data_IF_736253951843
#
_entry.id   IF_736253951843
#
_cell.length_a   1.000
_cell.length_b   1.000
_cell.length_c   1.000
_cell.angle_alpha   90.00
_cell.angle_beta   90.00
_cell.angle_gamma   90.00
#
_symmetry.space_group_name_H-M   'P 1'
#
loop_
_entity.id
_entity.type
_entity.pdbx_description
1 polymer ?
#
# COMPACT_ATOMS: atom_id res chain seq x y z
N UNK A 1 18.91 29.62 -2.23
CA UNK A 1 19.82 28.66 -1.79
C UNK A 1 19.03 27.56 -2.34
N UNK A 2 19.49 26.94 -3.30
CA UNK A 2 18.69 25.63 -4.01
C UNK A 2 19.09 24.53 -3.06
N UNK A 3 18.03 23.89 -2.72
CA UNK A 3 18.05 22.55 -1.87
C UNK A 3 18.27 21.70 -3.51
N UNK A 4 18.82 21.19 -3.63
CA UNK A 4 18.54 19.79 -5.31
C UNK A 4 17.88 18.47 -4.10
N UNK A 5 16.72 18.33 -4.54
CA UNK A 5 16.18 16.94 -3.93
C UNK A 5 17.08 15.91 -3.65
N UNK A 6 17.59 15.42 -2.49
CA UNK A 6 18.65 14.18 -2.21
C UNK A 6 17.94 13.45 -2.95
N UNK A 7 18.45 12.50 -3.48
CA UNK A 7 18.69 11.59 -3.96
C UNK A 7 18.05 10.29 -2.92
N UNK A 8 16.95 9.71 -3.03
CA UNK A 8 17.28 8.61 -1.46
C UNK A 8 17.94 7.81 -1.94
N UNK A 9 18.65 7.37 -0.89
CA UNK A 9 19.86 5.80 -0.99
C UNK A 9 19.16 5.00 -0.39
N UNK A 10 19.07 3.99 -1.26
CA UNK A 10 18.85 2.63 -0.43
C UNK A 10 20.24 2.18 0.34
N UNK A 11 19.91 2.53 1.61
CA UNK A 11 20.00 1.69 2.32
C UNK A 11 20.33 0.11 2.83
N UNK A 12 20.98 -0.55 1.90
CA UNK A 12 20.69 -2.30 1.38
C UNK A 12 21.20 -2.94 2.77
N UNK A 13 20.76 -3.18 4.26
CA UNK A 13 21.09 -3.40 5.32
C UNK A 13 21.23 -4.82 5.14
N UNK A 14 22.51 -5.67 4.60
CA UNK A 14 22.68 -6.91 4.57
C UNK A 14 23.49 -7.34 6.27
N UNK A 15 22.36 -7.34 7.39
CA UNK A 15 22.57 -8.13 8.09
C UNK A 15 23.02 -9.24 8.56
N UNK A 16 24.24 -9.81 8.28
CA UNK A 16 24.31 -11.02 8.86
C UNK A 16 24.89 -11.11 10.63
N UNK A 17 23.87 -11.99 11.05
CA UNK A 17 23.93 -11.83 12.53
C UNK A 17 23.37 -13.42 12.60
N UNK A 18 25.05 -13.64 13.22
CA UNK A 18 25.38 -15.02 13.89
C UNK A 18 24.85 -15.36 15.36
N UNK A 19 24.11 -16.28 16.33
CA UNK A 19 24.08 -16.88 17.13
C UNK A 19 25.12 -16.48 18.49
N UNK A 20 24.34 -15.48 19.63
CA UNK A 20 25.29 -15.98 21.06
C UNK A 20 24.34 -15.36 21.96
N UNK A 21 23.73 -16.57 22.47
CA UNK A 21 23.08 -16.71 23.45
C UNK A 21 23.34 -16.50 25.01
N UNK A 22 23.02 -15.71 25.91
CA UNK A 22 23.49 -15.47 26.95
C UNK A 22 22.32 -14.83 28.30
N UNK A 23 21.42 -15.83 28.84
CA UNK A 23 20.83 -15.20 29.89
C UNK A 23 21.25 -14.38 31.04
N UNK A 24 20.60 -13.83 31.95
CA UNK A 24 20.96 -13.52 33.69
C UNK A 24 19.34 -12.95 34.02
N UNK A 25 18.85 -13.58 34.81
CA UNK A 25 17.84 -13.41 36.05
C UNK A 25 18.15 -12.27 36.64
N UNK A 26 17.11 -11.54 37.20
CA UNK A 26 16.93 -10.81 38.38
C UNK A 26 15.76 -10.70 38.67
N UNK A 27 14.61 -11.44 39.48
CA UNK A 27 13.40 -11.55 39.87
C UNK A 27 13.45 -9.91 41.24
N UNK A 28 12.73 -9.08 41.06
CA UNK A 28 11.75 -9.16 42.59
C UNK A 28 10.80 -7.93 42.68
N UNK A 29 9.22 -8.66 42.74
CA UNK A 29 8.33 -8.25 43.57
C UNK A 29 7.68 -6.67 43.81
N UNK A 30 6.53 -6.63 43.81
CA UNK A 30 5.76 -5.76 43.95
C UNK A 30 5.57 -5.16 45.49
N UNK A 31 4.93 -3.94 45.99
CA UNK A 31 4.01 -4.35 46.16
C UNK A 31 2.58 -2.98 45.74
N UNK A 32 1.23 -3.69 45.52
CA UNK A 32 0.15 -2.61 45.75
C UNK A 32 -0.63 -1.82 46.64
N UNK A 33 -0.83 -0.74 45.72
CA UNK A 33 -1.76 0.34 46.51
C UNK A 33 -3.05 0.70 45.96
N UNK A 34 -4.23 0.26 46.61
CA UNK A 34 -5.47 0.35 46.35
C UNK A 34 -5.89 2.03 46.80
N UNK A 35 -6.91 2.25 45.66
CA UNK A 35 -8.34 3.15 46.67
C UNK A 35 -8.57 3.99 45.81
N UNK A 36 -9.83 3.96 45.23
CA UNK A 36 -10.63 5.15 44.97
C UNK A 36 -11.96 4.99 44.36
N UNK A 37 -13.05 5.04 44.32
CA UNK A 37 -14.30 4.73 43.23
C UNK A 37 -15.30 6.09 43.72
N UNK A 38 -15.34 6.61 42.51
CA UNK A 38 -16.27 7.71 42.49
C UNK A 38 -17.23 7.45 41.07
N UNK A 39 -18.42 6.93 41.47
CA UNK A 39 -19.96 7.19 40.61
C UNK A 39 -20.14 8.65 40.58
N UNK A 40 -20.52 9.00 39.49
CA UNK A 40 -21.20 10.19 38.49
C UNK A 40 -22.46 9.58 37.98
N UNK A 41 -23.30 9.36 38.07
CA UNK A 41 -25.38 9.68 37.50
C UNK A 41 -25.10 10.11 36.40
N UNK A 42 -26.16 9.07 35.40
CA UNK A 42 -27.00 9.27 34.50
C UNK A 42 -27.22 11.02 34.16
N UNK A 43 -27.33 11.29 32.58
CA UNK A 43 -28.73 12.27 32.17
C UNK A 43 -28.79 11.47 30.97
N UNK A 44 -30.26 10.97 30.81
CA UNK A 44 -30.90 10.57 29.45
C UNK A 44 -31.17 11.76 28.62
N UNK A 45 -31.11 11.74 27.38
CA UNK A 45 -31.78 12.50 26.38
C UNK A 45 -32.59 11.61 25.83
N UNK A 46 -33.73 11.06 25.19
CA UNK A 46 -34.75 10.38 24.91
C UNK A 46 -34.72 11.07 23.24
N UNK A 47 -34.89 10.65 22.35
CA UNK A 47 -35.51 10.91 20.96
C UNK A 47 -35.16 12.51 19.50
N UNK A 48 -34.88 11.72 18.75
CA UNK A 48 -35.16 12.28 17.65
C UNK A 48 -34.51 10.90 16.64
N UNK A 49 -35.54 10.29 15.41
CA UNK A 49 -35.80 9.02 14.73
C UNK A 49 -34.39 9.20 13.99
N UNK A 50 -33.79 8.35 13.69
CA UNK A 50 -32.70 7.67 12.30
C UNK A 50 -33.55 7.61 11.15
N UNK A 51 -33.20 8.90 10.04
CA UNK A 51 -34.00 8.26 9.00
C UNK A 51 -32.85 7.31 8.35
N UNK A 52 -33.80 6.76 7.15
CA UNK A 52 -33.25 5.73 6.87
C UNK A 52 -32.16 5.59 6.52
N UNK A 53 -31.63 4.14 7.21
CA UNK A 53 -30.35 3.58 5.92
C UNK A 53 -30.48 3.41 4.79
N UNK A 54 -30.38 4.08 3.46
CA UNK A 54 -30.04 3.55 2.26
C UNK A 54 -29.09 2.75 2.07
N UNK A 55 -29.96 1.76 2.17
CA UNK A 55 -28.80 0.17 1.30
C UNK A 55 -28.18 0.45 0.01
N UNK A 56 -26.70 1.15 0.46
CA UNK A 56 -25.85 1.37 -1.31
C UNK A 56 -25.19 -0.13 -1.33
N UNK A 57 -26.24 -1.61 -0.92
CA UNK A 57 -25.78 -3.13 -1.24
C UNK A 57 -25.78 -3.25 -2.66
N UNK A 58 -26.06 -2.24 -3.78
CA UNK A 58 -26.63 -2.30 -5.06
C UNK A 58 -25.41 -2.95 -6.06
N UNK A 59 -24.03 -2.93 -5.79
CA UNK A 59 -23.34 -3.14 -6.75
C UNK A 59 -22.13 -3.69 -6.52
N UNK A 60 -22.12 -4.39 -5.46
CA UNK A 60 -21.47 -5.77 -5.49
C UNK A 60 -21.38 -6.73 -5.63
N UNK A 61 -19.97 -7.36 -6.46
CA UNK A 61 -19.99 -8.31 -7.39
C UNK A 61 -18.74 -9.49 -6.51
N UNK A 62 -18.65 -10.65 -6.87
CA UNK A 62 -17.64 -11.52 -7.20
C UNK A 62 -16.79 -11.01 -7.58
N UNK A 63 -15.41 -11.65 -6.26
CA UNK A 63 -14.14 -11.35 -6.87
C UNK A 63 -13.64 -11.40 -8.32
N UNK A 64 -14.09 -13.08 -8.41
CA UNK A 64 -13.73 -13.10 -9.99
C UNK A 64 -14.55 -12.58 -11.22
N UNK A 65 -15.78 -12.04 -11.29
CA UNK A 65 -16.34 -11.23 -11.99
C UNK A 65 -16.15 -9.74 -11.92
N UNK A 66 -15.69 -8.88 -10.79
CA UNK A 66 -14.98 -7.73 -10.71
C UNK A 66 -13.62 -7.92 -11.64
N UNK A 67 -12.70 -8.52 -11.35
CA UNK A 67 -11.72 -9.32 -11.55
C UNK A 67 -12.14 -9.09 -13.71
N UNK A 68 -12.90 -10.12 -14.00
CA UNK A 68 -13.33 -9.95 -15.52
C UNK A 68 -13.01 -8.70 -16.04
N UNK A 69 -13.93 -7.83 -15.14
CA UNK A 69 -14.75 -6.15 -15.82
C UNK A 69 -13.50 -5.82 -15.99
N UNK A 70 -12.10 -5.79 -15.02
CA UNK A 70 -11.27 -5.06 -14.65
C UNK A 70 -10.34 -4.92 -15.89
N UNK A 71 -10.10 -6.25 -16.19
CA UNK A 71 -9.32 -7.11 -17.17
C UNK A 71 -10.19 -6.23 -18.18
N UNK A 72 -11.56 -6.65 -19.08
CA UNK A 72 -12.10 -6.02 -19.99
C UNK A 72 -12.05 -4.72 -20.51
N UNK A 73 -11.40 -4.02 -19.17
CA UNK A 73 -11.16 -2.46 -19.76
C UNK A 73 -9.70 -2.52 -19.23
N UNK A 74 -9.07 -2.85 -18.26
CA UNK A 74 -7.56 -2.30 -18.35
C UNK A 74 -6.59 -3.19 -18.79
N UNK A 75 -7.01 -4.64 -18.62
CA UNK A 75 -6.19 -5.74 -19.06
C UNK A 75 -5.41 -5.58 -20.56
N UNK A 76 -4.28 -5.75 -20.24
CA UNK A 76 -3.69 -5.70 -21.23
C UNK A 76 -2.72 -6.87 -21.92
N UNK A 77 -2.97 -7.80 -22.91
CA UNK A 77 -2.51 -8.59 -23.57
C UNK A 77 -0.54 -8.83 -23.47
N UNK A 78 -0.59 -10.32 -22.90
CA UNK A 78 0.79 -11.39 -22.90
C UNK A 78 2.00 -10.91 -22.81
N UNK A 79 2.33 -11.79 -21.99
CA UNK A 79 4.08 -12.51 -21.60
C UNK A 79 4.92 -12.39 -22.50
N UNK A 80 6.22 -11.32 -22.39
CA UNK A 80 7.26 -11.20 -23.39
C UNK A 80 7.66 -12.90 -23.71
N UNK A 81 7.61 -13.22 -24.98
CA UNK A 81 8.40 -14.75 -25.23
C UNK A 81 9.67 -14.31 -25.69
N UNK A 82 9.92 -13.29 -25.89
CA UNK A 82 11.34 -12.50 -26.34
C UNK A 82 12.26 -13.43 -25.31
N UNK A 83 14.01 -14.03 -25.81
CA UNK A 83 14.48 -14.16 -24.79
C UNK A 83 15.21 -13.14 -23.98
N UNK A 84 15.51 -13.38 -22.98
CA UNK A 84 15.97 -13.13 -21.75
C UNK A 84 17.43 -12.30 -21.48
N UNK A 85 17.44 -10.77 -21.40
CA UNK A 85 18.50 -9.97 -21.95
C UNK A 85 18.28 -9.31 -20.44
N UNK A 86 19.11 -9.69 -19.36
CA UNK A 86 19.68 -9.03 -18.48
C UNK A 86 19.98 -7.68 -18.77
N UNK A 87 20.48 -7.29 -19.37
CA UNK A 87 21.18 -5.64 -19.70
C UNK A 87 19.66 -5.03 -19.95
N UNK A 88 18.58 -5.57 -20.17
CA UNK A 88 17.30 -4.29 -20.48
C UNK A 88 16.93 -3.81 -19.33
N UNK A 89 17.31 -4.28 -18.16
CA UNK A 89 16.89 -4.49 -16.58
C UNK A 89 17.41 -3.92 -15.77
N UNK A 90 19.01 -2.95 -16.64
CA UNK A 90 20.06 -2.27 -15.80
C UNK A 90 19.43 -1.23 -15.87
N UNK A 91 19.50 -0.16 -14.37
CA UNK A 91 19.27 0.67 -13.88
C UNK A 91 19.41 1.99 -15.11
N UNK A 92 20.63 2.29 -15.81
CA UNK A 92 20.14 3.40 -16.71
C UNK A 92 19.57 2.65 -17.79
N UNK A 93 19.44 1.73 -18.45
CA UNK A 93 18.68 1.06 -19.72
C UNK A 93 16.86 1.28 -18.94
N UNK A 94 16.88 1.08 -17.87
CA UNK A 94 15.40 1.85 -17.01
C UNK A 94 15.07 2.92 -17.48
N UNK A 95 16.24 3.59 -16.39
CA UNK A 95 15.89 5.37 -16.91
C UNK A 95 16.12 5.62 -18.76
N UNK A 96 16.95 5.30 -19.41
CA UNK A 96 16.51 5.92 -20.84
C UNK A 96 15.10 5.00 -21.56
N UNK A 97 14.31 4.49 -21.01
CA UNK A 97 12.96 3.70 -21.12
C UNK A 97 11.77 5.09 -20.64
N UNK A 98 12.37 5.96 -19.34
CA UNK A 98 11.79 6.47 -18.65
C UNK A 98 11.68 7.46 -19.09
N UNK A 99 12.79 7.98 -19.56
CA UNK A 99 13.33 9.48 -20.11
C UNK A 99 12.94 9.57 -21.66
N UNK A 100 12.36 8.38 -22.66
CA UNK A 100 11.99 8.44 -23.55
C UNK A 100 10.34 8.81 -23.48
N UNK A 101 9.58 7.94 -22.63
CA UNK A 101 8.24 7.89 -22.31
C UNK A 101 7.64 9.19 -21.94
N UNK A 102 8.64 9.81 -21.58
CA UNK A 102 8.59 11.11 -20.71
C UNK A 102 8.61 12.14 -22.01
N UNK A 103 9.61 12.25 -22.90
CA UNK A 103 10.15 13.16 -23.96
C UNK A 103 8.93 12.80 -25.17
N UNK A 104 8.48 11.45 -24.98
CA UNK A 104 7.21 11.23 -26.15
C UNK A 104 6.05 11.54 -26.18
N UNK A 105 5.90 12.08 -24.77
CA UNK A 105 4.03 12.35 -23.95
C UNK A 105 3.94 13.68 -24.36
N UNK A 106 2.56 13.96 -25.10
CA UNK A 106 2.43 15.40 -25.27
C UNK A 106 1.60 15.81 -23.92
N UNK A 107 1.15 14.96 -22.90
CA UNK A 107 0.22 15.74 -21.69
C UNK A 107 0.69 14.74 -20.40
N UNK A 108 0.40 14.86 -19.81
CA UNK A 108 0.65 14.05 -18.39
C UNK A 108 0.16 12.61 -18.18
N UNK A 109 -1.35 12.95 -18.36
CA UNK A 109 -2.02 12.01 -18.54
C UNK A 109 -1.58 10.74 -19.58
N UNK A 110 -0.99 11.40 -20.85
CA UNK A 110 -0.43 10.11 -21.41
C UNK A 110 1.04 9.88 -21.44
N UNK A 111 1.78 10.79 -20.40
CA UNK A 111 2.66 10.54 -19.50
C UNK A 111 2.60 9.25 -18.62
N UNK A 112 1.99 9.27 -17.74
CA UNK A 112 1.99 8.69 -16.83
C UNK A 112 1.12 7.06 -17.48
N UNK A 113 0.71 7.06 -18.95
CA UNK A 113 0.49 5.90 -19.00
C UNK A 113 1.22 5.46 -19.73
N UNK A 114 2.71 5.97 -20.64
CA UNK A 114 3.66 5.57 -20.96
C UNK A 114 4.25 5.05 -19.76
N UNK A 115 4.46 5.57 -19.34
CA UNK A 115 5.06 4.68 -17.68
C UNK A 115 4.97 3.60 -17.52
N UNK A 116 3.51 3.84 -17.16
CA UNK A 116 2.71 2.52 -16.91
C UNK A 116 3.08 0.80 -18.08
N UNK A 117 3.44 1.36 -19.49
CA UNK A 117 3.97 0.69 -20.43
C UNK A 117 5.09 0.13 -19.88
N UNK A 118 6.22 1.40 -19.61
CA UNK A 118 7.73 1.15 -19.39
C UNK A 118 7.63 -0.25 -18.12
N UNK A 119 6.64 -0.06 -17.03
CA UNK A 119 6.99 -0.82 -16.09
C UNK A 119 6.13 -2.28 -16.51
N UNK A 120 4.96 -1.81 -17.25
CA UNK A 120 4.63 -3.16 -17.38
C UNK A 120 5.28 -4.29 -18.46
N UNK A 121 6.02 -3.91 -19.28
CA UNK A 121 6.76 -4.55 -20.26
C UNK A 121 7.85 -5.39 -19.28
N UNK A 122 8.13 -4.81 -18.06
CA UNK A 122 9.06 -5.85 -16.73
C UNK A 122 8.24 -6.57 -16.10
N UNK A 123 7.26 -6.55 -15.88
CA UNK A 123 6.19 -7.28 -14.96
C UNK A 123 5.73 -8.03 -15.97
N UNK A 124 5.80 -7.85 -16.76
CA UNK A 124 5.06 -9.14 -18.11
C UNK A 124 5.98 -10.41 -18.33
N UNK A 125 7.05 -10.15 -18.19
CA UNK A 125 8.13 -10.58 -18.66
C UNK A 125 7.70 -12.00 -17.68
N UNK A 126 7.90 -13.36 -18.11
CA UNK A 126 7.57 -14.34 -17.36
C UNK A 126 8.41 -15.56 -18.07
N UNK A 127 9.09 -16.42 -17.46
CA UNK A 127 10.11 -17.25 -17.77
C UNK A 127 10.23 -18.23 -16.95
N UNK A 128 9.99 -19.41 -17.15
CA UNK A 128 10.33 -20.35 -15.61
C UNK A 128 11.39 -21.10 -15.64
N UNK A 129 12.63 -20.94 -16.58
CA UNK A 129 13.67 -21.24 -16.39
C UNK A 129 14.56 -20.15 -15.95
N UNK A 130 14.00 -18.73 -15.59
CA UNK A 130 14.67 -17.68 -14.66
C UNK A 130 15.39 -18.22 -13.35
N UNK A 131 17.15 -17.59 -12.73
CA UNK A 131 17.29 -17.97 -11.58
C UNK A 131 16.45 -16.59 -10.63
N UNK A 132 16.90 -16.96 -9.38
CA UNK A 132 16.42 -16.29 -8.36
C UNK A 132 16.97 -14.07 -8.70
N UNK A 133 18.12 -14.39 -9.42
CA UNK A 133 19.14 -13.29 -9.32
C UNK A 133 18.22 -12.51 -10.64
N UNK A 134 18.13 -13.48 -11.43
CA UNK A 134 17.44 -12.67 -12.76
C UNK A 134 16.20 -12.14 -12.59
N UNK A 135 15.41 -12.82 -11.60
CA UNK A 135 14.19 -12.30 -11.12
C UNK A 135 14.45 -11.52 -9.97
N UNK A 136 15.16 -11.08 -9.63
CA UNK A 136 15.52 -10.24 -8.80
C UNK A 136 15.89 -8.80 -9.79
N UNK A 137 16.42 -9.25 -10.52
CA UNK A 137 16.80 -8.01 -11.32
C UNK A 137 15.37 -7.55 -12.08
N UNK A 138 14.14 -8.27 -12.45
CA UNK A 138 13.26 -7.97 -13.21
C UNK A 138 12.23 -6.92 -11.96
N UNK A 139 12.52 -7.20 -11.11
CA UNK A 139 11.55 -6.88 -9.61
C UNK A 139 12.01 -5.75 -9.29
N UNK A 140 13.77 -4.83 -9.25
CA UNK A 140 13.95 -3.65 -9.68
C UNK A 140 13.58 -2.72 -10.75
N UNK A 141 13.50 -3.79 -11.61
CA UNK A 141 13.36 -2.79 -12.72
C UNK A 141 12.16 -2.06 -13.14
N UNK A 142 10.46 -2.42 -11.72
CA UNK A 142 9.55 -1.71 -11.90
C UNK A 142 9.64 -0.61 -11.00
N UNK A 143 10.39 -0.86 -9.90
CA UNK A 143 11.11 0.25 -8.84
C UNK A 143 12.21 1.31 -9.60
N UNK A 144 12.55 1.23 -10.04
CA UNK A 144 13.14 2.46 -10.91
C UNK A 144 12.58 3.35 -11.30
N UNK A 145 11.77 2.24 -12.56
CA UNK A 145 10.67 2.90 -12.82
C UNK A 145 10.27 4.23 -12.78
N UNK A 146 9.73 3.44 -11.06
CA UNK A 146 8.49 5.09 -10.81
C UNK A 146 9.76 5.46 -10.29
N UNK A 147 10.70 5.17 -9.70
CA UNK A 147 11.61 6.23 -8.89
C UNK A 147 11.84 7.11 -9.83
N UNK A 148 12.50 6.92 -11.07
CA UNK A 148 12.83 8.24 -12.16
C UNK A 148 11.69 8.95 -12.66
N UNK A 149 10.52 8.58 -12.41
CA UNK A 149 9.48 9.74 -12.82
C UNK A 149 9.08 10.16 -12.08
N UNK A 150 9.12 9.63 -10.52
CA UNK A 150 8.53 10.52 -9.15
C UNK A 150 10.04 11.28 -8.88
N UNK A 151 11.05 11.60 -9.22
CA UNK A 151 11.80 12.50 -9.11
C UNK A 151 11.77 13.66 -10.29
N UNK A 152 11.70 12.96 -11.43
CA UNK A 152 11.68 14.20 -12.98
C UNK A 152 9.96 14.57 -12.96
N UNK A 153 9.00 14.55 -12.21
CA UNK A 153 8.09 14.94 -11.41
C UNK A 153 8.13 16.23 -10.97
N UNK A 154 8.82 15.50 -9.50
CA UNK A 154 9.22 16.72 -8.83
C UNK A 154 10.05 18.06 -9.07
N UNK A 155 11.08 17.32 -10.02
CA UNK A 155 11.72 18.13 -10.89
C UNK A 155 11.25 19.15 -11.27
N UNK A 156 10.28 18.67 -12.14
CA UNK A 156 9.39 20.12 -13.23
C UNK A 156 8.80 20.86 -12.32
N UNK A 157 8.22 20.24 -10.96
CA UNK A 157 7.59 20.97 -10.33
C UNK A 157 8.08 21.71 -8.89
N UNK A 158 9.66 21.73 -9.48
CA UNK A 158 10.08 22.52 -8.36
C UNK A 158 10.52 23.56 -9.16
N UNK A 159 10.93 23.56 -11.20
CA UNK A 159 11.24 24.53 -11.84
C UNK A 159 10.08 25.61 -12.11
N UNK A 160 8.83 24.72 -12.22
CA UNK A 160 7.44 25.47 -12.67
C UNK A 160 6.82 25.96 -12.01
N UNK A 161 6.27 25.79 -10.37
CA UNK A 161 5.59 26.46 -9.39
C UNK A 161 5.74 27.63 -8.76
N UNK A 162 5.45 28.26 -8.69
CA UNK A 162 5.37 29.51 -7.36
C UNK A 162 5.63 28.86 -6.35
N UNK A 163 6.37 30.23 -5.70
CA UNK A 163 7.32 29.70 -4.39
C UNK A 163 6.72 28.80 -3.31
N UNK A 164 5.02 29.73 -3.18
CA UNK A 164 4.33 29.11 -2.27
C UNK A 164 3.47 27.62 -2.62
N UNK A 165 3.30 27.19 -3.46
CA UNK A 165 3.27 25.96 -4.16
C UNK A 165 4.33 25.09 -3.96
N UNK A 166 5.28 24.96 -4.08
CA UNK A 166 7.02 24.81 -4.29
C UNK A 166 7.08 24.42 -2.63
N UNK A 167 6.95 25.48 -1.70
CA UNK A 167 7.35 25.04 -0.16
C UNK A 167 6.15 24.07 0.41
N UNK A 168 4.44 24.08 0.05
CA UNK A 168 3.87 23.23 0.11
C UNK A 168 3.72 21.89 -0.17
N UNK A 169 4.49 21.84 -1.84
CA UNK A 169 4.61 20.04 -2.28
C UNK A 169 5.96 19.79 -1.02
N UNK A 170 7.23 20.41 -0.94
CA UNK A 170 7.93 19.93 -0.48
C UNK A 170 8.05 19.90 0.77
N UNK A 171 6.72 20.19 2.07
CA UNK A 171 6.38 19.65 3.23
C UNK A 171 5.42 18.42 2.84
N UNK A 172 4.17 18.45 1.93
CA UNK A 172 3.81 17.51 1.54
C UNK A 172 4.83 15.85 1.52
N UNK A 173 5.91 16.44 0.55
CA UNK A 173 6.92 14.99 -0.14
C UNK A 173 7.55 14.35 1.16
N UNK A 174 7.56 15.66 2.01
CA UNK A 174 8.53 15.31 3.22
C UNK A 174 7.88 14.40 4.12
N UNK A 175 6.88 14.83 4.64
CA UNK A 175 5.55 13.82 5.14
C UNK A 175 5.36 12.52 4.42
N UNK A 176 5.37 12.87 3.35
CA UNK A 176 4.73 11.64 2.60
C UNK A 176 6.07 9.95 2.86
N UNK A 177 7.57 10.86 2.63
CA UNK A 177 8.84 9.79 2.77
C UNK A 177 8.57 9.50 4.17
N UNK A 178 8.34 9.97 5.74
CA UNK A 178 7.99 9.27 6.63
C UNK A 178 6.64 8.48 6.38
N UNK A 179 5.20 8.60 5.77
CA UNK A 179 4.57 7.96 6.07
C UNK A 179 4.68 6.68 5.18
N UNK A 180 6.14 6.75 3.98
CA UNK A 180 6.62 5.49 3.25
C UNK A 180 7.17 4.50 4.00
N UNK A 181 8.18 5.33 4.97
CA UNK A 181 9.36 4.78 5.74
C UNK A 181 8.75 3.49 7.11
N UNK A 182 7.38 4.34 7.17
CA UNK A 182 6.24 3.51 7.98
C UNK A 182 5.17 2.57 7.35
N UNK A 183 4.73 2.94 6.43
CA UNK A 183 4.12 1.64 5.97
C UNK A 183 5.10 0.67 5.21
N UNK A 184 6.25 0.97 4.37
CA UNK A 184 7.00 -0.04 4.41
C UNK A 184 7.51 -0.98 5.46
N UNK A 185 7.92 -0.55 6.73
CA UNK A 185 8.63 -1.11 7.91
C UNK A 185 7.44 -2.31 8.26
N UNK A 186 5.86 -2.06 8.07
CA UNK A 186 4.81 -2.02 8.67
C UNK A 186 4.53 -3.89 7.64
N UNK A 187 4.90 -3.89 6.37
CA UNK A 187 4.78 -4.50 5.50
C UNK A 187 5.81 -5.53 4.55
N UNK A 188 6.72 -5.05 5.17
CA UNK A 188 8.17 -5.46 4.25
C UNK A 188 8.40 -7.24 4.78
N UNK A 189 8.87 -7.51 3.83
CA UNK A 189 9.62 -9.12 4.39
C UNK A 189 10.59 -8.80 4.80
N UNK A 190 10.80 -9.48 6.15
CA UNK A 190 12.32 -9.04 6.66
C UNK A 190 13.38 -10.40 6.43
N UNK A 191 12.87 -11.32 5.25
CA UNK A 191 13.43 -12.76 5.20
C UNK A 191 12.91 -13.54 4.54
N UNK A 192 13.81 -14.40 3.92
CA UNK A 192 13.71 -15.26 2.62
C UNK A 192 13.97 -14.91 1.02
N UNK A 193 13.86 -15.52 0.19
CA UNK A 193 14.59 -15.57 -0.84
C UNK A 193 14.00 -14.63 -1.96
N UNK A 194 12.40 -14.67 -1.68
CA UNK A 194 11.71 -13.87 -2.18
C UNK A 194 11.38 -12.56 -1.63
N UNK A 195 12.40 -12.11 -0.84
CA UNK A 195 12.66 -10.66 0.46
C UNK A 195 12.38 -9.54 -0.52
N UNK A 196 13.88 -9.62 -1.69
CA UNK A 196 14.26 -8.57 -2.67
C UNK A 196 13.29 -8.21 -3.57
N UNK A 197 12.39 -9.01 -3.60
CA UNK A 197 11.47 -8.67 -5.12
C UNK A 197 9.95 -8.55 -4.35
N UNK A 198 10.21 -8.97 -3.28
CA UNK A 198 8.44 -8.67 -2.76
C UNK A 198 8.73 -7.00 -2.06
N UNK A 199 9.49 -6.86 -1.66
CA UNK A 199 10.13 -5.85 -1.22
C UNK A 199 10.27 -4.50 -2.19
N UNK A 200 11.04 -4.94 -3.03
CA UNK A 200 10.56 -4.15 -4.21
C UNK A 200 9.53 -3.33 -5.10
N UNK A 201 8.54 -4.78 -5.20
CA UNK A 201 7.02 -4.27 -5.31
C UNK A 201 6.39 -3.78 -4.62
N UNK A 202 6.60 -4.07 -3.51
CA UNK A 202 5.50 -2.92 -2.04
C UNK A 202 5.95 -1.87 -2.54
N UNK A 203 7.80 -1.31 -3.00
CA UNK A 203 8.67 0.37 -2.90
C UNK A 203 7.54 0.50 -4.04
N UNK A 204 7.74 0.08 -5.28
CA UNK A 204 6.99 0.50 -6.65
C UNK A 204 5.55 0.79 -6.62
N UNK A 205 5.01 -0.27 -6.44
CA UNK A 205 3.61 0.64 -6.15
C UNK A 205 3.15 1.65 -4.92
N UNK A 206 3.81 2.20 -4.19
CA UNK A 206 3.61 3.15 -3.56
C UNK A 206 4.50 4.13 -4.38
N UNK A 207 5.37 4.10 -5.14
CA UNK A 207 5.86 5.21 -6.17
C UNK A 207 4.80 5.43 -7.10
N UNK A 208 4.57 4.15 -7.43
CA UNK A 208 3.63 4.59 -8.69
C UNK A 208 2.52 5.30 -8.11
N UNK A 209 1.74 5.32 -7.32
CA UNK A 209 0.46 5.76 -6.23
C UNK A 209 0.89 7.74 -6.66
N UNK A 210 2.40 7.55 -5.56
CA UNK A 210 2.96 9.14 -5.49
C UNK A 210 2.95 9.82 -6.99
N UNK A 211 3.79 9.07 -7.96
CA UNK A 211 3.95 9.60 -9.02
C UNK A 211 1.93 10.41 -10.24
N UNK A 212 1.45 9.29 -9.65
CA UNK A 212 0.12 10.30 -9.81
C UNK A 212 -0.41 10.94 -9.22
N UNK A 213 -0.34 11.32 -8.32
CA UNK A 213 -0.40 12.31 -7.58
C UNK A 213 0.41 13.91 -7.43
N UNK A 214 1.70 13.16 -7.61
CA UNK A 214 2.73 14.38 -8.31
C UNK A 214 2.15 14.89 -9.75
N UNK A 215 1.58 13.95 -11.04
CA UNK A 215 1.33 14.34 -11.82
C UNK A 215 -0.06 15.14 -12.16
N UNK A 216 -1.00 15.12 -11.46
CA UNK A 216 -2.01 15.76 -11.18
C UNK A 216 -1.82 17.22 -10.62
N UNK A 217 -0.43 17.50 -9.80
CA UNK A 217 -0.50 18.38 -9.03
C UNK A 217 0.64 19.22 -10.07
N UNK A 218 0.91 18.63 -10.71
CA UNK A 218 2.25 19.30 -12.07
C UNK A 218 1.27 19.49 -12.90
N UNK A 219 -0.20 19.02 -13.66
CA UNK A 219 -0.81 19.81 -14.17
C UNK A 219 -2.00 20.64 -13.98
N UNK A 220 -1.92 20.65 -12.62
CA UNK A 220 -2.55 21.94 -11.83
C UNK A 220 -1.83 23.44 -11.91
N UNK A 221 -0.44 23.03 -11.89
CA UNK A 221 0.19 24.32 -11.91
C UNK A 221 0.66 24.30 -13.61
N UNK A 222 0.29 23.57 -14.43
CA UNK A 222 0.39 23.57 -15.74
C UNK A 222 -1.05 24.44 -16.46
N UNK A 223 -2.01 24.27 -15.64
CA UNK A 223 -3.42 24.21 -16.49
C UNK A 223 -3.57 23.19 -17.17
N UNK A 224 -2.82 21.75 -16.86
CA UNK A 224 -3.61 20.83 -17.85
C UNK A 224 -4.72 20.08 -17.15
N UNK A 225 -5.69 19.47 -18.57
CA UNK A 225 -6.43 18.53 -17.67
C UNK A 225 -6.37 17.29 -17.01
N UNK A 226 -6.02 16.99 -16.10
CA UNK A 226 -5.56 15.28 -15.40
C UNK A 226 -7.21 14.87 -14.12
N UNK A 227 -7.16 13.80 -14.67
CA UNK A 227 -8.14 12.78 -13.87
C UNK A 227 -7.56 11.95 -13.31
N UNK A 228 -7.78 11.76 -12.03
CA UNK A 228 -7.03 10.20 -11.44
C UNK A 228 -7.65 8.85 -12.04
N UNK A 229 -7.08 7.87 -12.17
CA UNK A 229 -7.01 6.98 -12.47
C UNK A 229 -8.30 5.87 -11.89
N UNK A 230 -8.78 5.10 -12.21
CA UNK A 230 -9.79 4.17 -11.49
C UNK A 230 -8.53 3.20 -10.59
N UNK A 231 -8.67 2.98 -9.08
CA UNK A 231 -7.93 2.10 -8.21
C UNK A 231 -8.29 0.66 -8.56
N UNK A 232 -7.46 -0.12 -8.71
CA UNK A 232 -7.69 -1.55 -8.72
C UNK A 232 -8.00 -1.94 -7.04
N UNK A 233 -8.54 -3.03 -6.99
CA UNK A 233 -8.61 -2.91 -5.14
C UNK A 233 -7.66 -3.33 -4.51
N UNK A 234 -6.73 -4.68 -5.51
CA UNK A 234 -5.52 -4.98 -4.50
C UNK A 234 -4.11 -3.93 -4.67
N UNK A 235 -3.19 -3.86 -4.16
CA UNK A 235 -1.91 -3.25 -4.27
C UNK A 235 -2.32 -1.99 -3.28
N UNK A 236 -3.26 -2.27 -2.82
CA UNK A 236 -3.22 -0.62 -2.30
C UNK A 236 -2.87 -0.49 -0.72
N UNK A 237 -2.03 0.35 -0.24
CA UNK A 237 -2.04 0.78 0.99
C UNK A 237 -2.46 2.28 1.49
N UNK A 238 -2.73 2.33 2.75
CA UNK A 238 -3.23 3.20 2.93
C UNK A 238 -3.06 3.82 4.47
N UNK A 239 -2.93 5.42 5.54
CA UNK A 239 -2.30 5.11 6.53
C UNK A 239 -2.55 6.36 7.29
N UNK A 240 -2.87 6.23 8.49
CA UNK A 240 -3.42 7.49 9.52
C UNK A 240 -2.20 7.48 10.19
N UNK A 241 -2.42 8.66 11.24
CA UNK A 241 -1.01 9.45 12.18
C UNK A 241 -0.60 7.42 13.09
N UNK A 242 -1.99 6.77 13.37
CA UNK A 242 -1.80 5.82 14.28
C UNK A 242 -1.51 4.15 13.27
N UNK A 243 -1.94 3.96 12.43
CA UNK A 243 -2.08 2.83 11.47
C UNK A 243 -1.77 3.04 10.10
N UNK A 244 -1.45 2.00 9.64
CA UNK A 244 -1.07 1.69 8.46
C UNK A 244 -2.17 0.24 7.71
N UNK A 245 -3.09 0.31 6.46
CA UNK A 245 -3.55 -0.72 6.48
C UNK A 245 -3.44 -0.74 4.78
N UNK A 246 -3.06 -2.52 4.22
CA UNK A 246 -2.53 -3.13 3.21
C UNK A 246 -4.03 -4.15 2.71
N UNK A 247 -4.10 -3.49 1.71
CA UNK A 247 -5.22 -4.57 0.73
C UNK A 247 -4.27 -5.09 -0.15
N UNK A 248 -3.96 -6.61 -0.34
CA UNK A 248 -2.64 -7.15 -1.63
C UNK A 248 -3.60 -8.42 -1.92
N UNK A 249 -2.93 -9.49 -2.56
CA UNK A 249 -3.47 -10.64 -3.16
C UNK A 249 -3.18 -11.24 -2.54
N UNK A 250 -4.38 -12.25 -1.67
CA UNK A 250 -4.19 -13.39 -1.21
C UNK A 250 -3.30 -14.44 -1.72
N UNK A 251 -2.96 -15.74 -0.85
CA UNK A 251 -1.95 -16.82 -1.05
C UNK A 251 -2.82 -17.22 -2.24
N UNK A 252 -4.26 -17.52 -2.67
CA UNK A 252 -5.22 -18.73 -3.27
C UNK A 252 -5.73 -17.76 -4.62
N UNK A 253 -6.16 -17.89 -5.36
CA UNK A 253 -6.86 -17.50 -6.32
C UNK A 253 -8.27 -16.99 -5.80
N UNK A 254 -9.06 -15.68 -6.22
CA UNK A 254 -10.69 -15.38 -5.56
C UNK A 254 -10.19 -15.13 -3.97
N UNK A 255 -8.75 -14.57 -3.62
CA UNK A 255 -8.41 -14.43 -2.24
C UNK A 255 -7.50 -12.87 -1.90
N UNK A 256 -7.94 -12.02 -1.25
CA UNK A 256 -7.61 -11.22 -0.67
C UNK A 256 -6.43 -11.38 0.87
N UNK A 257 -5.51 -10.48 1.14
CA UNK A 257 -4.73 -10.53 1.80
C UNK A 257 -5.51 -8.95 2.54
N UNK A 258 -5.88 -9.15 3.93
CA UNK A 258 -6.15 -7.53 4.20
C UNK A 258 -5.08 -7.92 5.48
N UNK A 259 -4.46 -6.53 5.78
CA UNK A 259 -3.49 -6.25 6.79
C UNK A 259 -3.84 -5.07 7.60
N UNK A 260 -3.73 -5.02 8.80
CA UNK A 260 -3.99 -3.75 9.56
C UNK A 260 -3.10 -3.65 10.46
N UNK A 261 -2.01 -2.83 10.39
CA UNK A 261 -0.84 -2.61 11.34
C UNK A 261 -0.86 -0.90 12.08
N UNK A 262 -1.58 -1.18 13.35
CA UNK A 262 -1.50 -0.21 14.46
C UNK A 262 0.00 -0.06 14.77
N UNK A 263 0.01 1.33 15.10
CA UNK A 263 1.77 1.77 15.51
C UNK A 263 2.13 1.11 17.31
N UNK A 264 1.03 0.62 17.68
CA UNK A 264 1.82 0.53 19.31
C UNK A 264 1.18 -0.97 19.57
N UNK A 265 0.60 -1.84 18.55
CA UNK A 265 0.23 -3.32 18.58
C UNK A 265 0.95 -3.84 17.50
N UNK A 266 0.31 -5.48 17.99
CA UNK A 266 0.15 -6.24 16.89
C UNK A 266 -0.19 -5.91 15.84
N UNK A 267 0.67 -6.64 14.72
CA UNK A 267 0.14 -6.38 12.69
C UNK A 267 -1.32 -7.57 13.49
N UNK A 268 -2.10 -7.32 12.21
CA UNK A 268 -3.54 -8.45 12.33
C UNK A 268 -3.24 -8.80 10.51
N UNK A 269 -3.48 -9.68 10.16
CA UNK A 269 -3.80 -9.67 8.88
C UNK A 269 -4.85 -10.72 8.81
N UNK A 270 -5.96 -10.75 7.51
CA UNK A 270 -6.96 -11.01 7.51
C UNK A 270 -6.65 -12.00 6.21
N UNK A 271 -6.77 -13.12 6.07
CA UNK A 271 -7.18 -13.65 4.95
C UNK A 271 -8.78 -14.22 4.34
N UNK A 272 -9.01 -13.41 3.26
CA UNK A 272 -10.81 -13.62 2.93
C UNK A 272 -10.70 -13.72 1.59
N UNK A 273 -11.69 -15.20 1.72
CA UNK A 273 -12.15 -15.93 0.28
C UNK A 273 -13.24 -15.15 -0.22
N UNK A 274 -13.25 -15.09 -1.33
CA UNK A 274 -14.80 -14.36 -2.36
C UNK A 274 -14.81 -13.16 -1.91
N UNK A 275 -14.27 -12.02 -1.22
CA UNK A 275 -14.94 -11.17 -1.12
C UNK A 275 -15.78 -10.34 -1.82
N UNK A 276 -16.67 -9.58 -2.05
CA UNK A 276 -17.20 -9.09 -2.51
C UNK A 276 -17.11 -7.44 -2.79
N UNK A 277 -16.67 -7.40 -4.18
CA UNK A 277 -15.99 -5.95 -4.29
C UNK A 277 -16.96 -4.92 -5.43
N UNK A 278 -16.65 -3.95 -5.64
CA UNK A 278 -17.30 -2.44 -6.83
C UNK A 278 -15.80 -1.66 -6.29
N UNK A 279 -16.21 -0.76 -7.73
CA UNK A 279 -15.23 0.21 -7.98
C UNK A 279 -14.27 0.86 -6.33
N UNK A 280 -15.23 0.97 -4.98
CA UNK A 280 -14.44 1.65 -4.04
C UNK A 280 -15.04 0.78 -2.53
N UNK A 281 -15.32 -0.17 -2.68
CA UNK A 281 -15.86 -1.01 -1.43
C UNK A 281 -15.55 -2.55 -1.81
N UNK A 282 -14.99 -3.19 -0.57
CA UNK A 282 -14.70 -4.20 -0.52
C UNK A 282 -15.53 -4.53 0.86
N UNK A 283 -16.17 -5.68 0.92
CA UNK A 283 -17.19 -6.50 1.64
C UNK A 283 -16.67 -8.16 1.87
N UNK A 284 -16.19 -8.05 3.04
CA UNK A 284 -15.73 -9.16 3.38
C UNK A 284 -16.20 -10.05 4.85
N UNK A 285 -15.36 -11.48 4.86
CA UNK A 285 -15.83 -12.43 6.14
C UNK A 285 -14.55 -13.34 5.73
N UNK A 286 -13.81 -13.75 7.24
CA UNK A 286 -12.72 -14.55 7.07
C UNK A 286 -12.38 -15.27 8.43
N UNK A 287 -12.33 -16.59 8.51
CA UNK A 287 -12.21 -17.69 9.63
C UNK A 287 -10.49 -17.53 9.81
N UNK A 288 -9.78 -16.69 8.63
CA UNK A 288 -8.18 -17.03 8.85
C UNK A 288 -7.52 -15.43 9.32
N UNK A 289 -7.39 -15.50 10.61
CA UNK A 289 -6.67 -14.39 11.77
C UNK A 289 -5.57 -14.75 11.46
N UNK A 290 -4.50 -13.68 11.18
CA UNK A 290 -3.11 -13.96 11.51
C UNK A 290 -2.78 -12.93 12.44
N UNK A 291 -1.94 -12.99 13.68
CA UNK A 291 -1.80 -11.84 14.36
C UNK A 291 -0.07 -11.83 14.83
N UNK A 292 0.65 -11.25 14.16
CA UNK A 292 2.10 -11.05 14.22
C UNK A 292 2.38 -10.21 15.36
N UNK A 293 3.08 -11.06 16.23
CA UNK A 293 3.82 -10.20 17.70
C UNK A 293 5.28 -10.48 17.75
N UNK A 294 6.17 -10.47 19.15
CA UNK A 294 6.84 -10.90 19.44
C UNK A 294 7.11 -12.46 19.46
N UNK A 295 6.08 -13.03 19.50
CA UNK A 295 6.47 -14.45 19.59
C UNK A 295 6.10 -15.06 18.41
N UNK A 296 6.02 -14.21 17.23
CA UNK A 296 5.84 -15.23 15.62
C UNK A 296 4.57 -14.62 15.61
N UNK A 297 4.21 -15.10 14.35
CA UNK A 297 3.33 -15.44 14.13
C UNK A 297 1.80 -16.24 14.12
N UNK A 298 0.75 -15.94 14.68
CA UNK A 298 -0.24 -17.05 15.64
C UNK A 298 -1.42 -16.56 14.53
N UNK A 299 -2.10 -18.18 14.16
CA UNK A 299 -3.33 -18.39 13.46
C UNK A 299 -4.15 -18.58 14.42
N UNK A 300 -5.24 -17.20 14.65
CA UNK A 300 -6.24 -17.39 15.83
C UNK A 300 -7.42 -18.31 15.14
N UNK A 301 -7.05 -19.65 14.90
CA UNK A 301 -8.43 -20.55 14.19
C UNK A 301 -9.56 -20.48 14.71
N UNK A 302 -10.45 -20.30 14.14
CA UNK A 302 -12.41 -20.40 14.73
C UNK A 302 -12.18 -19.10 15.40
N UNK A 303 -11.86 -17.79 15.43
CA UNK A 303 -12.04 -16.39 15.38
C UNK A 303 -12.70 -15.92 13.95
N UNK A 304 -13.65 -15.45 13.40
CA UNK A 304 -14.64 -14.96 12.55
C UNK A 304 -14.56 -13.31 13.04
N UNK A 305 -14.06 -12.92 11.37
CA UNK A 305 -13.86 -11.27 11.32
C UNK A 305 -14.86 -11.02 10.39
N UNK A 306 -15.61 -10.03 10.05
CA UNK A 306 -16.56 -9.62 8.82
C UNK A 306 -16.41 -8.36 9.09
N UNK A 307 -16.39 -7.57 7.84
CA UNK A 307 -15.99 -6.28 7.53
C UNK A 307 -16.42 -5.32 6.39
N UNK A 308 -16.48 -4.38 6.28
CA UNK A 308 -16.49 -3.81 4.97
C UNK A 308 -15.09 -2.53 4.91
N UNK A 309 -14.05 -2.16 3.39
CA UNK A 309 -13.30 -1.33 3.42
C UNK A 309 -13.65 -0.74 2.22
N UNK A 310 -14.17 0.86 2.31
CA UNK A 310 -14.69 1.84 1.73
C UNK A 310 -13.03 2.37 1.42
N UNK A 311 -12.44 2.74 -0.02
CA UNK A 311 -11.50 2.76 -0.52
C UNK A 311 -11.54 3.73 -1.87
N UNK A 312 -10.42 4.71 -1.56
CA UNK A 312 -10.37 5.29 -3.05
C UNK A 312 -9.11 6.12 -2.84
N UNK A 313 -8.61 7.34 -3.55
CA UNK A 313 -7.65 7.99 -3.72
C UNK A 313 -7.13 8.90 -2.48
N UNK A 314 -8.89 9.62 -1.59
CA UNK A 314 -8.48 10.33 -0.53
C UNK A 314 -8.72 9.48 0.62
N UNK A 315 -8.37 8.20 0.55
CA UNK A 315 -8.03 7.06 1.64
C UNK A 315 -8.98 6.07 1.63
N UNK A 316 -8.89 5.76 3.03
CA UNK A 316 -9.54 3.91 3.05
C UNK A 316 -10.48 4.34 4.67
N UNK A 317 -11.71 3.78 4.75
CA UNK A 317 -12.04 2.95 6.12
C UNK A 317 -12.64 1.64 5.77
N UNK A 318 -11.65 1.14 7.00
CA UNK A 318 -11.90 -0.05 7.68
C UNK A 318 -13.10 -0.55 8.96
N UNK A 319 -13.85 -0.74 8.46
CA UNK A 319 -15.60 -1.70 9.05
C UNK A 319 -15.65 -2.62 9.61
N UNK A 320 -15.74 -2.98 10.96
CA UNK A 320 -15.86 -4.34 11.48
C UNK A 320 -17.41 -4.81 11.88
N UNK A 321 -17.88 -5.71 11.20
CA UNK A 321 -19.28 -5.95 11.67
C UNK A 321 -19.27 -6.92 12.07
N UNK A 322 -18.52 -7.88 12.60
CA UNK A 322 -18.71 -8.83 13.43
C UNK A 322 -17.23 -9.28 13.45
N UNK A 323 -16.75 -9.76 14.95
CA UNK A 323 -15.46 -10.04 14.98
C UNK A 323 -15.52 -10.92 16.45
N UNK A 324 -14.65 -11.51 16.93
CA UNK A 324 -14.84 -12.20 18.00
C UNK A 324 -13.12 -11.81 18.65
N UNK A 325 -12.47 -11.86 17.63
CA UNK A 325 -11.16 -11.04 17.67
C UNK A 325 -10.84 -9.50 18.59
N UNK A 326 -10.14 -9.90 19.77
CA UNK A 326 -10.48 -8.62 20.70
C UNK A 326 -9.65 -7.42 20.30
N UNK A 327 -8.42 -7.39 19.71
CA UNK A 327 -8.02 -6.12 18.96
C UNK A 327 -8.54 -5.68 18.06
N UNK A 328 -9.38 -6.46 17.17
CA UNK A 328 -10.13 -5.88 15.97
C UNK A 328 -11.60 -6.50 16.40
N UNK A 329 -12.72 -5.64 17.64
CA UNK A 329 -14.10 -6.04 17.85
C UNK A 329 -14.90 -5.70 16.86
N UNK A 330 -16.12 -6.36 16.92
CA UNK A 330 -17.12 -5.97 16.79
C UNK A 330 -17.41 -3.90 16.66
N UNK A 331 -18.10 -2.81 15.58
CA UNK A 331 -18.34 -1.69 15.72
C UNK A 331 -17.22 -1.07 15.20
N UNK A 332 -15.41 -1.60 14.86
CA UNK A 332 -14.75 -0.87 14.94
C UNK A 332 -14.67 -0.25 13.45
N UNK A 333 -14.40 1.02 13.50
CA UNK A 333 -13.86 1.76 12.54
C UNK A 333 -12.81 2.59 12.59
N UNK A 334 -12.24 2.36 11.32
CA UNK A 334 -11.07 3.13 11.26
C UNK A 334 -10.08 3.55 10.01
N UNK A 335 -10.18 5.25 10.20
CA UNK A 335 -9.96 5.98 9.21
C UNK A 335 -8.50 6.01 8.44
N UNK A 336 -7.87 5.57 7.23
CA UNK A 336 -6.31 6.08 6.91
C UNK A 336 -7.11 7.23 5.53
N UNK A 337 -6.39 8.57 6.49
CA UNK A 337 -6.73 9.47 4.97
C UNK A 337 -5.96 9.84 3.93
N UNK A 338 -5.12 8.81 4.32
CA UNK A 338 -3.91 8.76 2.35
C UNK A 338 -3.56 7.44 2.11
N UNK A 339 -4.06 7.51 0.54
CA UNK A 339 -3.24 6.19 -0.05
C UNK A 339 -2.33 6.31 -0.11
N UNK A 340 -1.33 5.44 -0.27
CA UNK A 340 0.53 5.80 -1.00
C UNK A 340 0.78 4.76 -1.47
#
# INVERSE_FOLDING_TARGET
MIRRFLPVLLCAFLAMSGCGNAASDVSTEAPAVDSGATEATSLEVSSAEADSVVSEETGLFPIDEWEEKWESKYGKDDFSKEKFDRSQYEEDVVKSKVDAAVSNSSSLVEEIKEIENVAYSFTSYHNEDLGQQDMNALSFAELYTWEYEMNGLLDRISEEADPDKKDSIEIEQNKWIDDFDRCFEAFQWEDGSWEPMINSQIQARFKKNRCIVLAKKLAEIRGESFELPERFFRDNSYVSEDAALDISSGMENGSISITYAPRDKNKIKLLAYDPLINENTISFETDCVFEFGTDGEKNEGGTTVAGKITYGWDGAVLSITESDNKDLPAGTEISFPKAM
#
